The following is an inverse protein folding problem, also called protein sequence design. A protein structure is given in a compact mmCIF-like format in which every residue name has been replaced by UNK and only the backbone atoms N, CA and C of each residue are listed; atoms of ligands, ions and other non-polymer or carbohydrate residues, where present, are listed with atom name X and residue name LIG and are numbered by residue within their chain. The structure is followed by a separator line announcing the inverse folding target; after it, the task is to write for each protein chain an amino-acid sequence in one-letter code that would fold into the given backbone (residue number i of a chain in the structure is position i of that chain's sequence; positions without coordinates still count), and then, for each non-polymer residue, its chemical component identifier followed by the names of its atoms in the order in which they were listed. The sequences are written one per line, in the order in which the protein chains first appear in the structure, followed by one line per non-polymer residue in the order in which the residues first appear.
data_IF_636471911086
#
_entry.id   IF_636471911086
#
_cell.length_a   1.000
_cell.length_b   1.000
_cell.length_c   1.000
_cell.angle_alpha   90.00
_cell.angle_beta   90.00
_cell.angle_gamma   90.00
#
_symmetry.space_group_name_H-M   'P 1'
#
loop_
_entity.id
_entity.type
_entity.pdbx_description
1 polymer ?
#
# COMPACT_ATOMS: atom_id res chain seq x y z
N UNK A 1 8.63 25.74 -18.60
CA UNK A 1 7.17 25.47 -18.79
C UNK A 1 7.79 24.14 -19.13
N UNK A 2 6.71 23.27 -18.24
CA UNK A 2 6.95 21.75 -18.18
C UNK A 2 5.72 21.77 -19.14
N UNK A 3 5.89 20.62 -20.56
CA UNK A 3 5.27 20.52 -21.31
C UNK A 3 5.21 19.08 -21.00
N UNK A 4 4.12 18.40 -20.85
CA UNK A 4 3.92 17.02 -20.83
C UNK A 4 3.75 15.99 -19.67
N UNK A 5 3.31 16.01 -18.83
CA UNK A 5 2.92 15.25 -17.39
C UNK A 5 1.52 14.11 -18.21
N UNK A 6 1.99 13.16 -18.74
CA UNK A 6 1.20 11.77 -19.40
C UNK A 6 1.95 10.81 -18.14
N UNK A 7 0.64 9.69 -17.63
CA UNK A 7 1.00 8.82 -17.66
C UNK A 7 1.36 8.96 -15.73
N UNK A 8 0.19 8.98 -15.07
CA UNK A 8 -0.09 9.17 -13.14
C UNK A 8 -1.02 7.02 -13.97
N UNK A 9 -0.09 6.40 -13.34
CA UNK A 9 -0.86 5.04 -13.40
C UNK A 9 -0.86 4.63 -12.37
N UNK A 10 -2.53 5.10 -11.18
CA UNK A 10 -2.85 5.17 -9.93
C UNK A 10 -3.50 3.45 -10.00
N UNK A 11 -2.94 2.54 -9.71
CA UNK A 11 -3.16 1.28 -9.34
C UNK A 11 -5.06 1.51 -8.78
N UNK A 12 -6.03 1.74 -9.41
CA UNK A 12 -7.42 1.38 -8.94
C UNK A 12 -7.93 -0.28 -9.25
N UNK A 13 -7.70 -0.76 -7.97
CA UNK A 13 -8.70 -2.06 -7.70
C UNK A 13 -10.40 -1.58 -9.02
N UNK A 14 -10.63 -2.34 -9.58
CA UNK A 14 -11.82 -2.42 -10.63
C UNK A 14 -12.20 -3.55 -10.55
N UNK A 15 -13.26 -3.25 -8.79
CA UNK A 15 -13.90 -4.74 -8.67
C UNK A 15 -15.00 -4.66 -9.77
N UNK A 16 -15.07 -6.23 -10.02
CA UNK A 16 -16.25 -6.58 -11.34
C UNK A 16 -17.61 -6.73 -10.55
N UNK A 17 -18.35 -5.98 -11.23
CA UNK A 17 -19.78 -6.74 -11.01
C UNK A 17 -20.31 -5.90 -12.14
N UNK A 18 -20.95 -7.19 -13.41
CA UNK A 18 -21.43 -7.18 -14.35
C UNK A 18 -23.36 -6.41 -14.24
N UNK A 19 -23.27 -5.43 -15.52
CA UNK A 19 -24.88 -5.34 -16.14
C UNK A 19 -24.92 -4.29 -17.19
N UNK A 20 -25.13 -4.92 -18.52
CA UNK A 20 -25.02 -3.81 -19.80
C UNK A 20 -26.29 -2.63 -20.08
N UNK A 21 -25.69 -1.84 -20.81
CA UNK A 21 -26.39 -1.58 -21.99
C UNK A 21 -25.89 0.04 -22.33
N UNK A 22 -25.53 0.21 -23.72
CA UNK A 22 -25.53 1.18 -24.71
C UNK A 22 -24.70 2.43 -24.59
N UNK A 23 -24.14 2.51 -26.03
CA UNK A 23 -23.85 4.06 -26.49
C UNK A 23 -22.55 4.07 -27.06
N UNK A 24 -22.67 4.68 -28.50
CA UNK A 24 -21.00 5.03 -29.35
C UNK A 24 -20.84 6.56 -28.59
N UNK A 25 -19.15 6.73 -28.53
CA UNK A 25 -18.01 7.66 -29.94
C UNK A 25 -17.00 7.72 -29.24
N UNK A 26 -16.02 7.47 -30.27
CA UNK A 26 -14.92 7.89 -30.57
C UNK A 26 -13.66 7.90 -29.39
N UNK A 27 -12.61 7.49 -29.76
CA UNK A 27 -11.44 7.57 -29.11
C UNK A 27 -10.46 7.23 -29.67
N UNK A 28 -9.17 7.64 -30.45
CA UNK A 28 -8.09 6.84 -30.90
C UNK A 28 -7.27 5.55 -29.81
N UNK A 29 -7.13 4.61 -30.58
CA UNK A 29 -6.61 3.48 -29.82
C UNK A 29 -4.71 4.40 -30.10
N UNK A 30 -4.33 4.73 -29.15
CA UNK A 30 -2.35 4.66 -29.09
C UNK A 30 -2.19 3.41 -28.35
N UNK A 31 -1.79 2.61 -28.89
CA UNK A 31 -1.02 0.89 -28.66
C UNK A 31 0.03 1.39 -28.03
N UNK A 32 0.62 1.15 -27.02
CA UNK A 32 1.66 1.31 -26.43
C UNK A 32 1.93 1.43 -24.68
N UNK A 33 1.10 0.25 -24.02
CA UNK A 33 1.67 0.43 -22.26
C UNK A 33 0.92 -1.04 -22.06
N UNK A 34 2.48 -2.06 -21.68
CA UNK A 34 1.56 -3.08 -20.83
C UNK A 34 1.05 -3.09 -19.77
N UNK A 35 -0.25 -3.02 -19.61
CA UNK A 35 -0.46 -3.96 -18.17
C UNK A 35 0.13 -4.26 -17.39
N UNK A 36 0.88 -4.37 -16.97
CA UNK A 36 1.52 -5.49 -15.49
C UNK A 36 0.53 -6.21 -15.58
N UNK A 37 1.11 -7.62 -15.97
CA UNK A 37 0.07 -8.88 -15.37
C UNK A 37 -0.07 -9.01 -13.77
N UNK A 38 -1.22 -9.86 -14.35
CA UNK A 38 -1.22 -11.00 -12.28
C UNK A 38 0.24 -11.56 -12.03
N UNK A 39 0.66 -11.84 -12.73
CA UNK A 39 2.09 -13.12 -12.83
C UNK A 39 3.47 -12.03 -12.42
N UNK A 40 3.23 -10.53 -12.91
CA UNK A 40 4.72 -9.89 -12.91
C UNK A 40 4.40 -9.45 -11.29
N UNK A 41 2.98 -9.11 -11.19
CA UNK A 41 2.49 -8.18 -9.82
C UNK A 41 3.02 -9.43 -8.91
N UNK A 42 2.74 -10.95 -8.68
CA UNK A 42 2.89 -11.41 -7.94
C UNK A 42 4.08 -11.64 -7.74
N UNK A 43 5.27 -11.85 -8.52
CA UNK A 43 6.49 -11.76 -8.62
C UNK A 43 7.48 -10.07 -8.10
N UNK A 44 6.70 -9.09 -8.19
CA UNK A 44 7.23 -7.72 -7.60
C UNK A 44 6.78 -7.71 -6.28
N UNK A 45 5.83 -8.09 -5.90
CA UNK A 45 5.48 -8.55 -4.58
C UNK A 45 6.09 -9.45 -3.50
N UNK A 46 6.36 -10.73 -4.08
CA UNK A 46 7.27 -11.59 -3.93
C UNK A 46 8.83 -11.46 -3.25
N UNK A 47 9.37 -10.60 -4.38
CA UNK A 47 10.73 -9.92 -4.18
C UNK A 47 10.45 -9.16 -3.01
N UNK A 48 9.94 -8.18 -3.36
CA UNK A 48 9.46 -6.78 -2.20
C UNK A 48 9.34 -7.98 -0.52
N UNK A 49 8.92 -8.68 -0.56
CA UNK A 49 8.49 -9.88 0.91
C UNK A 49 10.15 -10.14 1.13
N UNK A 50 10.97 -10.98 -0.22
CA UNK A 50 11.77 -11.69 -0.06
C UNK A 50 13.15 -11.18 0.46
N UNK A 51 13.09 -9.39 0.35
CA UNK A 51 14.14 -8.45 0.70
C UNK A 51 13.44 -8.27 2.42
N UNK A 52 12.06 -8.05 2.55
CA UNK A 52 12.05 -7.67 3.69
C UNK A 52 12.14 -8.87 4.88
N UNK A 53 12.35 -10.03 4.66
CA UNK A 53 12.92 -10.89 5.38
C UNK A 53 14.48 -11.47 5.84
N UNK A 54 15.12 -10.34 4.78
CA UNK A 54 16.51 -10.62 4.72
C UNK A 54 17.42 -9.57 5.56
N UNK A 55 16.87 -8.76 6.12
CA UNK A 55 17.75 -7.61 6.91
C UNK A 55 18.42 -7.54 7.96
N UNK A 56 19.53 -7.25 8.64
CA UNK A 56 20.14 -7.19 9.71
C UNK A 56 21.23 -5.94 10.38
N UNK A 57 20.94 -5.64 11.38
CA UNK A 57 20.16 -6.16 12.26
C UNK A 57 18.68 -5.67 12.15
N UNK A 58 18.05 -6.78 12.45
CA UNK A 58 16.69 -6.56 11.96
C UNK A 58 16.21 -5.19 12.50
N UNK A 59 15.53 -4.66 11.58
CA UNK A 59 15.98 -3.62 11.10
C UNK A 59 15.96 -2.08 11.71
N UNK A 60 17.39 -1.61 12.03
CA UNK A 60 17.78 -0.78 12.13
C UNK A 60 18.84 0.68 11.48
N UNK A 61 19.05 -0.02 10.24
CA UNK A 61 18.99 1.25 9.59
C UNK A 61 19.60 0.64 7.74
N UNK A 62 18.20 0.69 7.03
CA UNK A 62 18.42 0.78 5.58
C UNK A 62 16.74 0.89 5.63
N UNK A 63 16.20 2.14 5.36
CA UNK A 63 14.81 3.02 4.78
C UNK A 63 13.62 2.24 5.58
N UNK A 64 12.89 2.75 6.85
CA UNK A 64 12.22 2.91 7.44
C UNK A 64 10.66 2.70 7.13
N UNK A 65 10.95 3.20 5.59
CA UNK A 65 9.70 2.93 4.18
C UNK A 65 9.42 1.38 4.42
N UNK A 66 10.45 0.62 3.63
CA UNK A 66 10.43 -0.80 2.51
C UNK A 66 9.93 -1.49 3.95
N UNK A 67 9.94 -1.37 5.15
CA UNK A 67 9.66 -1.95 6.49
C UNK A 67 8.63 -2.24 7.56
N UNK A 68 7.81 -0.81 6.51
CA UNK A 68 6.72 -0.19 7.69
C UNK A 68 5.77 -1.52 7.77
N UNK A 69 5.10 -1.88 9.04
CA UNK A 69 4.57 -2.90 9.18
C UNK A 69 3.20 -2.42 8.33
N UNK A 70 2.43 -1.40 8.38
CA UNK A 70 1.38 -0.66 7.82
C UNK A 70 1.32 -0.41 6.45
N UNK A 71 2.73 -0.85 5.83
CA UNK A 71 2.66 -0.24 4.25
C UNK A 71 2.86 -1.80 3.41
N UNK A 72 1.52 -2.06 3.38
CA UNK A 72 1.28 -3.01 2.21
C UNK A 72 1.00 -2.87 0.72
N UNK A 73 0.46 -2.26 1.23
CA UNK A 73 0.71 -1.54 -1.55
C UNK A 73 1.95 -0.64 -1.78
N UNK A 74 2.40 -1.50 -2.24
CA UNK A 74 3.79 -0.38 -2.91
C UNK A 74 3.05 -0.53 -4.44
N UNK A 75 3.66 1.03 -4.78
CA UNK A 75 3.91 0.90 -6.57
C UNK A 75 5.02 1.74 -6.73
N UNK A 76 5.91 1.62 -7.76
CA UNK A 76 7.27 1.55 -8.53
C UNK A 76 7.18 2.06 -10.19
N UNK A 77 7.70 3.22 -10.61
CA UNK A 77 7.47 3.92 -11.45
C UNK A 77 9.28 3.79 -12.24
N UNK A 78 9.81 3.69 -13.24
CA UNK A 78 10.86 4.32 -13.97
C UNK A 78 11.28 4.97 -14.69
N UNK A 79 11.84 6.39 -14.71
CA UNK A 79 12.13 7.06 -15.67
C UNK A 79 13.25 6.96 -16.92
N UNK A 80 13.24 7.24 -17.65
CA UNK A 80 14.77 7.00 -18.49
C UNK A 80 14.85 8.78 -18.73
N UNK A 81 15.83 9.49 -18.83
CA UNK A 81 16.17 10.61 -18.75
C UNK A 81 17.73 10.85 -19.14
N UNK A 82 17.35 11.47 -21.14
CA UNK A 82 19.08 10.88 -21.82
C UNK A 82 19.62 12.08 -21.15
N UNK A 83 19.48 13.38 -21.05
CA UNK A 83 20.02 14.75 -20.31
C UNK A 83 20.39 14.86 -19.26
N UNK A 84 20.28 13.99 -18.51
CA UNK A 84 20.37 13.99 -16.59
C UNK A 84 21.72 13.50 -16.45
N UNK A 85 22.60 13.39 -15.56
CA UNK A 85 23.45 12.37 -15.17
C UNK A 85 23.05 11.33 -14.74
N UNK A 86 21.97 11.41 -14.01
CA UNK A 86 21.04 9.96 -13.38
C UNK A 86 20.17 9.83 -14.33
N UNK A 87 20.68 8.66 -15.78
CA UNK A 87 19.58 8.55 -16.72
C UNK A 87 18.48 7.69 -16.32
N UNK A 88 18.17 7.48 -15.35
CA UNK A 88 17.64 6.10 -15.13
C UNK A 88 16.94 6.79 -13.43
N UNK A 89 15.87 7.40 -13.26
CA UNK A 89 15.41 7.17 -11.65
C UNK A 89 13.84 6.35 -11.58
N UNK A 90 13.98 6.05 -10.64
CA UNK A 90 13.28 5.23 -9.44
C UNK A 90 13.00 5.55 -8.52
N UNK A 91 11.23 5.59 -8.90
CA UNK A 91 10.30 5.88 -7.52
C UNK A 91 9.74 4.97 -7.23
N UNK A 92 9.42 4.62 -5.90
CA UNK A 92 8.43 3.89 -5.26
C UNK A 92 7.87 4.39 -4.56
N UNK A 93 6.51 4.71 -4.28
CA UNK A 93 5.54 4.94 -3.29
C UNK A 93 5.13 3.70 -2.69
N UNK A 94 4.71 4.43 -1.09
CA UNK A 94 4.28 3.10 0.14
C UNK A 94 2.68 3.57 0.47
N UNK A 95 1.83 2.45 0.30
CA UNK A 95 0.67 2.96 0.76
C UNK A 95 0.26 1.40 1.91
N UNK A 96 -0.45 2.20 3.20
CA UNK A 96 -0.59 3.57 3.83
C UNK A 96 0.71 4.06 3.82
N UNK A 97 0.76 5.22 3.99
CA UNK A 97 2.37 6.16 4.37
C UNK A 97 3.19 5.42 6.32
N UNK A 98 3.99 5.71 6.46
CA UNK A 98 4.70 5.32 7.30
C UNK A 98 5.88 5.78 7.75
N UNK A 99 6.62 5.95 8.40
CA UNK A 99 8.34 6.90 8.55
C UNK A 99 7.56 7.83 9.69
N UNK A 100 6.83 8.08 10.32
CA UNK A 100 5.93 8.62 11.21
C UNK A 100 6.98 8.83 12.24
N UNK A 101 7.54 10.30 12.35
CA UNK A 101 8.42 10.51 13.61
C UNK A 101 8.07 9.91 14.84
N UNK A 102 8.89 9.57 15.62
CA UNK A 102 9.10 8.55 16.65
C UNK A 102 8.26 7.17 17.11
N UNK A 103 7.90 6.68 15.63
CA UNK A 103 6.84 5.04 15.88
C UNK A 103 7.74 4.50 15.11
N UNK A 104 7.79 3.21 15.56
CA UNK A 104 8.72 2.01 14.98
C UNK A 104 8.08 1.75 13.98
N UNK A 105 8.78 1.38 12.98
CA UNK A 105 8.42 0.31 11.68
C UNK A 105 7.38 -0.90 11.89
N UNK A 106 8.03 -1.59 12.63
CA UNK A 106 7.18 -2.91 13.25
C UNK A 106 7.19 -3.14 14.80
N UNK A 107 6.51 -4.12 15.51
CA UNK A 107 6.04 -3.95 16.91
C UNK A 107 7.38 -5.35 16.62
N UNK A 108 8.15 -5.23 17.96
CA UNK A 108 8.82 -6.04 18.72
C UNK A 108 8.26 -7.38 19.19
N UNK A 109 9.08 -8.54 18.99
CA UNK A 109 7.99 -9.55 19.58
C UNK A 109 8.17 -11.17 18.75
N UNK A 110 7.22 -12.30 19.00
CA UNK A 110 7.01 -13.10 18.47
C UNK A 110 6.89 -13.06 16.85
N UNK A 111 7.62 -13.17 15.74
CA UNK A 111 6.52 -13.46 14.06
C UNK A 111 5.35 -13.63 14.46
N UNK A 112 4.57 -13.00 13.71
CA UNK A 112 3.45 -12.85 13.21
C UNK A 112 2.49 -13.01 15.12
N UNK A 113 2.61 -12.69 15.39
CA UNK A 113 1.69 -12.54 16.90
C UNK A 113 0.69 -11.91 17.12
N UNK A 114 0.38 -10.98 16.21
CA UNK A 114 -0.64 -9.88 16.04
C UNK A 114 -1.32 -10.74 14.99
N UNK A 115 -0.89 -11.80 13.90
CA UNK A 115 -1.91 -12.25 12.83
C UNK A 115 -1.74 -13.64 12.84
N UNK A 116 -2.30 -14.12 14.04
CA UNK A 116 -1.71 -16.10 14.26
C UNK A 116 -1.96 -16.74 12.61
N UNK A 117 -3.59 -16.30 12.49
CA UNK A 117 -4.36 -17.15 11.54
C UNK A 117 -3.93 -16.47 10.35
N UNK A 118 -3.08 -15.69 9.86
CA UNK A 118 -2.84 -14.94 8.77
C UNK A 118 -1.43 -14.46 8.60
N UNK A 119 -0.77 -16.18 8.93
CA UNK A 119 0.96 -16.18 8.55
C UNK A 119 1.28 -16.73 7.52
N UNK A 120 1.74 -15.65 6.75
CA UNK A 120 2.65 -16.57 5.57
C UNK A 120 4.14 -16.36 5.88
N UNK A 121 5.37 -17.32 5.69
CA UNK A 121 6.30 -16.95 5.80
C UNK A 121 6.68 -15.63 6.56
N UNK A 122 6.47 -15.42 7.86
CA UNK A 122 7.15 -14.52 9.06
C UNK A 122 6.18 -13.18 8.33
N UNK A 123 5.04 -13.40 7.46
CA UNK A 123 4.55 -12.02 7.04
C UNK A 123 3.08 -12.04 7.52
N UNK A 124 2.69 -10.96 8.26
CA UNK A 124 0.88 -10.70 8.28
C UNK A 124 0.21 -11.09 6.80
N UNK A 125 -0.70 -11.38 6.39
CA UNK A 125 -1.22 -11.50 5.29
C UNK A 125 -3.24 -10.73 4.91
N UNK A 126 -2.78 -10.56 6.05
CA UNK A 126 -4.55 -9.76 6.63
C UNK A 126 -4.55 -7.88 6.91
N UNK A 127 -3.92 -7.29 5.99
CA UNK A 127 -3.94 -5.51 6.21
C UNK A 127 -5.34 -5.18 6.57
N UNK A 128 -5.90 -4.66 7.14
CA UNK A 128 -7.13 -3.70 7.52
C UNK A 128 -6.97 -2.74 5.96
N UNK A 129 -8.18 -2.62 5.10
CA UNK A 129 -8.32 -1.76 4.07
C UNK A 129 -8.69 -0.83 4.54
N UNK A 130 -9.05 0.17 5.24
CA UNK A 130 -9.22 1.30 5.76
C UNK A 130 -7.99 2.09 6.75
N UNK A 131 -7.99 3.06 6.74
CA UNK A 131 -7.55 3.83 7.67
C UNK A 131 -7.87 5.05 8.46
N UNK A 132 -7.95 4.95 9.48
CA UNK A 132 -7.99 6.25 10.78
C UNK A 132 -7.40 7.56 10.35
N UNK A 133 -7.87 8.40 9.95
CA UNK A 133 -7.86 9.99 10.37
C UNK A 133 -6.94 10.24 11.41
N UNK A 134 -7.45 10.08 12.52
CA UNK A 134 -6.67 10.47 13.57
C UNK A 134 -5.98 9.21 14.34
N UNK A 135 -4.66 9.55 15.25
CA UNK A 135 -4.26 8.13 15.76
C UNK A 135 -4.87 7.94 17.33
N UNK A 136 -5.74 8.72 17.67
CA UNK A 136 -6.41 8.48 19.33
C UNK A 136 -7.82 7.89 18.31
N UNK A 137 -8.15 7.62 17.48
CA UNK A 137 -8.99 6.72 16.73
C UNK A 137 -9.65 5.51 17.58
N UNK A 138 -8.36 4.70 18.12
CA UNK A 138 -8.69 3.57 19.37
C UNK A 138 -9.34 4.35 20.60
N UNK A 139 -8.90 5.49 20.74
CA UNK A 139 -9.46 5.92 22.28
C UNK A 139 -10.99 6.25 21.88
N UNK A 140 -11.57 6.81 20.83
CA UNK A 140 -12.53 7.85 20.39
C UNK A 140 -13.72 6.33 20.15
N UNK A 141 -13.02 5.22 19.44
CA UNK A 141 -14.22 4.35 19.67
C UNK A 141 -14.43 3.32 20.52
N UNK A 142 -13.79 3.77 21.60
CA UNK A 142 -14.00 2.99 22.72
C UNK A 142 -14.90 3.96 23.91
N UNK A 143 -14.75 5.04 23.85
CA UNK A 143 -15.62 6.55 24.37
C UNK A 143 -16.41 6.74 23.57
N UNK A 144 -16.96 6.51 22.34
CA UNK A 144 -18.65 6.76 21.58
C UNK A 144 -18.76 5.95 20.95
N UNK A 145 -18.26 4.97 20.74
CA UNK A 145 -18.54 3.60 19.97
C UNK A 145 -18.62 4.31 18.50
N UNK A 146 -18.56 3.63 17.23
CA UNK A 146 -18.50 3.59 15.94
C UNK A 146 -20.07 4.08 15.27
N UNK A 147 -20.30 5.65 15.95
CA UNK A 147 -21.79 6.54 15.10
C UNK A 147 -20.70 7.57 14.68
N UNK A 148 -22.11 8.11 13.72
CA UNK A 148 -21.87 9.41 13.16
C UNK A 148 -20.51 9.88 12.72
N UNK A 149 -19.99 10.91 13.11
CA UNK A 149 -18.42 11.51 12.80
C UNK A 149 -17.45 10.77 13.09
N UNK A 150 -17.41 9.69 14.11
CA UNK A 150 -16.52 8.77 14.57
C UNK A 150 -16.05 7.68 12.84
N UNK A 151 -17.23 7.40 12.68
CA UNK A 151 -17.07 5.94 11.89
C UNK A 151 -16.23 6.66 10.37
N UNK A 152 -16.56 8.44 10.08
CA UNK A 152 -15.75 9.25 9.08
C UNK A 152 -14.46 8.94 9.13
N UNK A 153 -14.23 9.08 10.95
CA UNK A 153 -13.02 9.73 10.91
C UNK A 153 -11.87 8.44 10.98
N UNK A 154 -12.78 7.39 12.01
CA UNK A 154 -12.14 6.25 12.11
C UNK A 154 -12.57 5.09 12.18
N UNK A 155 -12.49 5.09 10.19
CA UNK A 155 -12.87 3.78 9.66
C UNK A 155 -12.23 2.29 9.48
N UNK A 156 -11.14 2.41 9.96
CA UNK A 156 -10.23 1.46 10.27
C UNK A 156 -10.42 0.95 11.95
N UNK A 157 -10.36 1.55 12.96
CA UNK A 157 -10.74 1.41 14.18
C UNK A 157 -12.66 0.94 14.22
N UNK A 158 -13.10 1.23 12.95
CA UNK A 158 -14.72 0.73 13.59
C UNK A 158 -14.72 -0.17 12.36
N UNK A 159 -14.45 -0.60 11.62
CA UNK A 159 -14.22 -1.30 10.54
C UNK A 159 -13.67 -2.54 10.39
N UNK A 160 -12.42 -2.62 10.54
CA UNK A 160 -11.31 -3.55 10.64
C UNK A 160 -11.41 -4.49 11.97
N UNK A 161 -11.53 -5.52 11.52
CA UNK A 161 -11.58 -7.14 13.08
C UNK A 161 -10.13 -7.13 13.61
N UNK A 162 -10.38 -7.40 14.80
CA UNK A 162 -9.16 -7.55 15.43
C UNK A 162 -7.87 -8.38 15.41
N UNK A 163 -8.36 -8.98 14.27
CA UNK A 163 -7.41 -10.27 13.62
C UNK A 163 -6.47 -9.28 12.39
N UNK A 164 -7.12 -8.30 12.15
CA UNK A 164 -6.16 -7.41 10.74
C UNK A 164 -5.25 -6.81 11.31
N UNK A 165 -4.26 -6.71 10.44
CA UNK A 165 -3.33 -5.29 10.57
C UNK A 165 -3.61 -3.97 10.46
N UNK A 166 -4.01 -3.06 11.33
CA UNK A 166 -4.24 -1.86 11.34
C UNK A 166 -2.94 -0.79 11.46
#
# INVERSE_FOLDING_TARGET
MVTGAEHLSVLRRTGSSGGSSGGSSGGSSSTGGSAVTPAEENEIVAKHNALRRGVQPPASNMLKMVVWYKSFYVGCAMAYCPNHDDKYHYVCQYCPPGNYQFARPYNSGQTCASCSSACDKKLCTNPCRYNDKYSNCPSLTNQWGCQNDVTSSCHASCKCTNNEIM
#
